data_IF_332039867335
#
_entry.id   IF_332039867335
#
_cell.length_a   1.000
_cell.length_b   1.000
_cell.length_c   1.000
_cell.angle_alpha   90.00
_cell.angle_beta   90.00
_cell.angle_gamma   90.00
#
_symmetry.space_group_name_H-M   'P 1'
#
loop_
_entity.id
_entity.type
_entity.pdbx_description
1 polymer ?
#
# COMPACT_ATOMS: atom_id res chain seq x y z
N UNK A 1 -19.91 -7.80 26.65
CA UNK A 1 -19.30 -7.56 25.68
C UNK A 1 -17.47 -7.32 25.57
N UNK A 2 -16.96 -8.11 24.72
CA UNK A 2 -15.38 -7.30 24.87
C UNK A 2 -15.87 -6.30 23.73
N UNK A 3 -14.95 -5.36 23.91
CA UNK A 3 -14.79 -4.37 22.98
C UNK A 3 -13.81 -4.53 22.04
N UNK A 4 -13.90 -5.00 21.29
CA UNK A 4 -12.98 -5.17 20.02
C UNK A 4 -12.00 -4.00 19.56
N UNK A 5 -10.73 -3.69 20.16
CA UNK A 5 -9.77 -2.00 19.55
C UNK A 5 -9.98 -1.94 17.94
N UNK A 6 -10.05 -0.70 18.31
CA UNK A 6 -10.32 -0.59 16.83
C UNK A 6 -8.77 -0.82 15.79
N UNK A 7 -8.82 -1.40 14.54
CA UNK A 7 -7.44 -1.53 13.56
C UNK A 7 -6.86 0.09 13.41
N UNK A 8 -5.66 -0.27 13.52
CA UNK A 8 -5.10 0.76 13.40
C UNK A 8 -3.97 0.33 12.34
N UNK A 9 -3.39 1.19 11.32
CA UNK A 9 -1.94 1.44 10.59
C UNK A 9 -1.25 0.11 11.27
N UNK A 10 -0.69 0.46 12.46
CA UNK A 10 0.31 -0.27 12.84
C UNK A 10 -0.24 -2.16 12.85
N UNK A 11 -1.53 -2.15 13.01
CA UNK A 11 -1.89 -3.31 12.94
C UNK A 11 -2.09 -4.32 11.28
N UNK A 12 -2.16 -2.76 10.48
CA UNK A 12 -1.40 -3.31 9.03
C UNK A 12 -0.95 -4.00 8.28
N UNK A 13 0.22 -3.15 9.04
CA UNK A 13 1.97 -3.01 8.62
C UNK A 13 2.31 -4.64 9.46
N UNK A 14 1.95 -5.19 10.49
CA UNK A 14 1.85 -6.48 11.58
C UNK A 14 1.29 -7.62 10.46
N UNK A 15 -0.13 -6.76 10.07
CA UNK A 15 -0.70 -8.51 9.68
C UNK A 15 -0.18 -8.45 8.25
N UNK A 16 -0.04 -7.34 7.78
CA UNK A 16 0.41 -8.08 5.78
C UNK A 16 1.95 -8.10 5.58
N UNK A 17 2.99 -7.86 6.94
CA UNK A 17 4.17 -8.12 7.30
C UNK A 17 4.93 -7.31 5.97
N UNK A 18 4.94 -6.56 5.62
CA UNK A 18 5.51 -5.36 4.82
C UNK A 18 6.85 -5.60 5.47
N UNK A 19 7.18 -5.18 6.71
CA UNK A 19 9.13 -5.49 6.67
C UNK A 19 9.41 -7.02 6.62
N UNK A 20 8.26 -7.68 6.59
CA UNK A 20 8.76 -9.23 6.34
C UNK A 20 9.44 -9.75 4.77
N UNK A 21 8.36 -8.95 3.62
CA UNK A 21 9.18 -9.28 2.76
C UNK A 21 9.35 -8.04 1.64
N UNK A 22 8.84 -6.81 1.99
CA UNK A 22 8.59 -5.45 1.40
C UNK A 22 9.80 -5.12 1.77
N UNK A 23 10.78 -4.58 2.61
CA UNK A 23 11.60 -4.24 2.75
C UNK A 23 11.51 -2.85 3.27
N UNK A 24 12.82 -1.94 2.76
CA UNK A 24 11.87 -0.28 2.43
C UNK A 24 10.85 0.01 1.20
N UNK A 25 10.43 -0.75 0.73
CA UNK A 25 9.62 -0.51 -0.62
C UNK A 25 8.29 -0.90 -0.37
N UNK A 26 7.38 -0.71 0.94
CA UNK A 26 6.50 -1.51 0.91
C UNK A 26 6.17 -0.52 2.39
N UNK A 27 5.02 0.18 2.64
CA UNK A 27 3.87 0.60 3.58
C UNK A 27 2.69 1.22 3.91
N UNK A 28 2.30 1.58 4.84
CA UNK A 28 0.98 1.76 5.14
C UNK A 28 0.92 3.17 4.94
N UNK A 29 -0.13 4.45 4.94
CA UNK A 29 0.05 5.37 5.13
C UNK A 29 -0.87 6.10 5.75
N UNK A 30 -0.76 7.09 6.76
CA UNK A 30 -2.15 7.43 7.56
C UNK A 30 -3.15 7.51 7.56
N UNK A 31 -3.72 7.33 6.09
CA UNK A 31 -5.07 7.04 5.76
C UNK A 31 -5.13 5.41 5.25
N UNK A 32 -4.25 4.37 5.57
CA UNK A 32 -4.60 3.03 5.48
C UNK A 32 -4.28 2.55 4.24
N UNK A 33 -3.85 3.25 3.29
CA UNK A 33 -3.38 3.08 1.81
C UNK A 33 -2.19 2.36 1.75
N UNK A 34 -1.79 1.19 0.72
CA UNK A 34 -1.19 0.71 0.64
C UNK A 34 -0.07 1.95 -0.52
N UNK A 35 1.21 2.10 0.26
CA UNK A 35 2.85 3.12 -0.50
C UNK A 35 3.70 2.00 -1.04
N UNK A 36 3.99 2.24 -2.37
CA UNK A 36 5.23 1.85 -2.57
C UNK A 36 6.55 3.06 -2.52
N UNK A 37 7.40 2.65 -2.01
CA UNK A 37 8.70 3.22 -2.21
C UNK A 37 10.07 2.84 -2.97
N UNK A 38 9.44 3.15 -4.55
CA UNK A 38 10.49 2.55 -5.81
C UNK A 38 12.15 2.56 -6.12
N UNK A 39 12.10 3.20 -5.47
CA UNK A 39 13.83 3.16 -4.49
C UNK A 39 14.45 3.55 -3.68
N UNK A 40 13.49 3.01 -2.17
CA UNK A 40 13.65 2.75 -1.11
C UNK A 40 13.96 3.26 -0.38
N UNK A 41 13.97 4.96 -0.64
CA UNK A 41 14.02 5.87 0.29
C UNK A 41 12.38 6.72 0.77
N UNK A 42 12.37 7.90 1.07
CA UNK A 42 10.99 8.20 1.64
C UNK A 42 9.85 8.87 0.63
N UNK A 43 10.10 8.78 -0.47
CA UNK A 43 9.44 9.10 -1.96
C UNK A 43 8.68 8.10 -1.96
N UNK A 44 7.21 7.98 -1.57
CA UNK A 44 6.25 7.23 -2.33
C UNK A 44 5.18 7.58 -2.81
N UNK A 45 4.33 6.39 -3.74
CA UNK A 45 2.69 6.55 -4.38
C UNK A 45 1.96 5.57 -3.68
N UNK A 46 0.38 5.76 -3.68
CA UNK A 46 -0.23 4.92 -3.43
C UNK A 46 -0.43 3.96 -4.63
N UNK A 47 -0.17 2.60 -4.81
CA UNK A 47 -0.54 1.79 -5.45
C UNK A 47 -2.11 1.97 -6.34
N UNK A 48 -3.38 2.08 -5.38
CA UNK A 48 -4.26 2.58 -5.83
C UNK A 48 -4.65 3.65 -6.61
N UNK A 49 -3.59 4.67 -6.72
CA UNK A 49 -3.76 5.99 -7.02
C UNK A 49 -2.92 5.61 -8.45
N UNK A 50 -1.68 4.54 -8.81
CA UNK A 50 -1.86 4.62 -9.77
C UNK A 50 -2.58 3.62 -10.96
N UNK A 51 -3.67 2.59 -9.95
CA UNK A 51 -4.52 1.51 -10.72
C UNK A 51 -6.01 3.07 -10.86
N UNK A 52 -6.41 3.91 -10.57
CA UNK A 52 -7.38 4.70 -11.11
C UNK A 52 -6.55 5.58 -11.88
N UNK A 53 -5.63 6.65 -12.06
CA UNK A 53 -4.82 6.60 -13.28
C UNK A 53 -4.82 5.98 -14.44
N UNK A 54 -4.37 4.81 -14.45
CA UNK A 54 -4.50 3.97 -15.69
C UNK A 54 -6.03 3.44 -16.41
N UNK A 55 -7.06 3.75 -15.28
CA UNK A 55 -8.42 3.13 -15.41
C UNK A 55 -9.02 4.48 -16.24
N UNK A 56 -8.73 5.61 -15.78
CA UNK A 56 -8.89 6.88 -16.70
C UNK A 56 -8.66 6.82 -17.61
N UNK A 57 -6.84 6.32 -17.90
CA UNK A 57 -6.56 6.01 -19.63
C UNK A 57 -7.21 4.81 -20.33
N UNK A 58 -8.24 4.29 -20.15
CA UNK A 58 -9.13 3.13 -20.36
C UNK A 58 -8.06 1.73 -20.74
N UNK A 59 -7.23 1.88 -19.39
CA UNK A 59 -6.67 0.44 -19.00
C UNK A 59 -7.86 -0.12 -18.39
N UNK A 60 -7.92 -1.80 -18.73
CA UNK A 60 -8.45 -2.56 -17.11
C UNK A 60 -7.37 -3.59 -16.48
N UNK A 61 -7.55 -4.00 -15.79
CA UNK A 61 -7.03 -5.12 -15.03
C UNK A 61 -7.85 -6.06 -15.86
N UNK A 62 -6.52 -7.16 -15.33
CA UNK A 62 -5.60 -7.18 -14.63
C UNK A 62 -4.42 -6.43 -15.06
N UNK A 63 -3.52 -5.50 -14.10
CA UNK A 63 -2.32 -4.96 -14.64
C UNK A 63 -1.29 -5.65 -13.78
N UNK A 64 0.02 -5.19 -14.40
CA UNK A 64 1.63 -5.36 -14.12
C UNK A 64 2.32 -4.13 -13.84
N UNK A 65 2.09 -3.80 -12.48
CA UNK A 65 2.70 -2.33 -12.49
C UNK A 65 4.51 -2.80 -12.20
N UNK A 66 5.43 -2.04 -12.89
CA UNK A 66 6.62 -2.29 -12.12
C UNK A 66 7.46 -1.27 -11.67
N UNK A 67 7.66 -1.26 -10.37
CA UNK A 67 8.10 -0.40 -9.17
C UNK A 67 9.55 -0.98 -9.23
#
# INVERSE_FOLDING_TARGET
MSKQTPWTIKDADDYYGFKRWGGTHFTVDPRGNLCVHPLGDERKIRILDIVKEAESMGLKPPLTIRV
#
